data_IF_463224664256
#
_entry.id   IF_463224664256
#
_cell.length_a   1.000
_cell.length_b   1.000
_cell.length_c   1.000
_cell.angle_alpha   90.00
_cell.angle_beta   90.00
_cell.angle_gamma   90.00
#
_symmetry.space_group_name_H-M   'P 1'
#
loop_
_entity.id
_entity.type
_entity.pdbx_description
1 polymer ?
#
# COMPACT_ATOMS: atom_id res chain seq x y z
N UNK A 1 -17.49 -31.10 14.23
CA UNK A 1 -16.11 -30.19 14.52
C UNK A 1 -16.20 -29.21 13.17
N UNK A 2 -16.29 -29.86 12.06
CA UNK A 2 -16.37 -28.22 10.96
C UNK A 2 -17.60 -27.59 10.82
N UNK A 3 -18.53 -28.52 11.21
CA UNK A 3 -20.57 -27.83 11.12
C UNK A 3 -20.45 -26.63 12.12
N UNK A 4 -19.78 -27.27 13.45
CA UNK A 4 -20.47 -26.54 14.79
C UNK A 4 -19.39 -25.23 14.79
N UNK A 5 -18.22 -25.11 14.07
CA UNK A 5 -17.51 -24.13 13.80
C UNK A 5 -18.33 -23.17 12.74
N UNK A 6 -19.08 -23.79 11.62
CA UNK A 6 -19.57 -22.89 10.79
C UNK A 6 -21.04 -22.17 11.78
N UNK A 7 -21.87 -22.78 12.47
CA UNK A 7 -22.61 -22.50 12.97
C UNK A 7 -22.25 -21.40 14.23
N UNK A 8 -21.40 -21.55 14.75
CA UNK A 8 -20.82 -20.72 15.66
C UNK A 8 -20.68 -19.17 15.00
N UNK A 9 -19.35 -19.78 13.70
CA UNK A 9 -19.73 -18.37 12.91
C UNK A 9 -20.91 -17.56 12.32
N UNK A 10 -21.98 -18.03 11.96
CA UNK A 10 -23.13 -17.94 11.64
C UNK A 10 -23.66 -17.92 12.74
N UNK A 11 -23.74 -17.84 14.43
CA UNK A 11 -24.52 -17.33 15.55
C UNK A 11 -23.86 -15.85 15.10
N UNK A 12 -22.30 -16.13 15.63
CA UNK A 12 -22.02 -14.54 15.21
C UNK A 12 -22.21 -13.52 14.35
N UNK A 13 -21.56 -14.05 13.45
CA UNK A 13 -22.47 -13.25 12.01
C UNK A 13 -23.35 -11.85 12.22
N UNK A 14 -24.46 -13.15 12.71
CA UNK A 14 -26.23 -12.61 12.69
C UNK A 14 -25.96 -11.93 14.44
N UNK A 15 -25.54 -12.00 15.34
CA UNK A 15 -25.27 -10.90 16.84
C UNK A 15 -24.49 -9.99 15.89
N UNK A 16 -23.38 -9.72 15.57
CA UNK A 16 -22.88 -8.45 15.44
C UNK A 16 -23.23 -8.22 14.31
N UNK A 17 -23.05 -8.58 13.08
CA UNK A 17 -23.09 -7.65 11.30
C UNK A 17 -24.57 -8.05 11.46
N UNK A 18 -25.83 -9.04 11.94
CA UNK A 18 -27.04 -9.32 11.60
C UNK A 18 -27.59 -9.55 10.12
N UNK A 19 -26.10 -9.97 9.51
CA UNK A 19 -25.93 -10.58 8.45
C UNK A 19 -25.65 -12.16 8.58
N UNK A 20 -26.31 -12.87 7.36
CA UNK A 20 -25.86 -14.52 7.25
C UNK A 20 -24.77 -14.66 6.20
N UNK A 21 -23.85 -15.36 6.65
CA UNK A 21 -22.96 -16.05 5.99
C UNK A 21 -23.02 -16.74 4.83
N UNK A 22 -24.43 -17.60 4.81
CA UNK A 22 -24.68 -18.13 4.28
C UNK A 22 -25.35 -17.69 2.59
N UNK A 23 -25.87 -16.23 2.89
CA UNK A 23 -25.79 -15.16 1.41
C UNK A 23 -24.69 -14.67 0.66
N UNK A 24 -23.28 -15.29 1.11
CA UNK A 24 -22.24 -14.63 0.52
C UNK A 24 -21.75 -15.61 0.46
N UNK A 25 -20.55 -15.60 -1.00
CA UNK A 25 -19.56 -16.03 -1.55
C UNK A 25 -18.79 -16.78 -0.92
N UNK A 26 -17.74 -15.57 -0.13
CA UNK A 26 -16.57 -15.25 0.44
C UNK A 26 -16.94 -14.64 1.29
N UNK A 27 -16.07 -14.32 3.05
CA UNK A 27 -16.00 -13.86 4.08
C UNK A 27 -15.55 -12.68 3.50
N UNK A 28 -14.59 -12.02 3.09
CA UNK A 28 -14.47 -10.38 2.47
C UNK A 28 -15.89 -9.89 1.40
N UNK A 29 -16.58 -10.64 0.91
CA UNK A 29 -18.15 -10.23 0.68
C UNK A 29 -19.30 -10.06 1.59
N UNK A 30 -19.45 -10.80 2.82
CA UNK A 30 -19.50 -10.30 4.11
C UNK A 30 -19.42 -9.46 5.10
N UNK A 31 -18.05 -9.49 5.09
CA UNK A 31 -16.98 -8.60 5.52
C UNK A 31 -17.46 -6.93 4.96
N UNK A 32 -17.08 -7.00 3.59
CA UNK A 32 -17.68 -5.57 3.00
C UNK A 32 -19.04 -5.09 2.75
N UNK A 33 -20.22 -6.21 2.96
CA UNK A 33 -21.75 -5.51 3.09
C UNK A 33 -21.65 -5.36 4.63
N UNK A 34 -21.01 -5.68 5.73
CA UNK A 34 -21.44 -5.57 7.02
C UNK A 34 -20.49 -4.24 7.38
N UNK A 35 -19.28 -4.01 6.49
CA UNK A 35 -19.08 -2.27 6.84
C UNK A 35 -19.27 -1.47 6.28
N UNK A 36 -20.25 -1.45 5.10
CA UNK A 36 -21.11 -0.59 4.51
C UNK A 36 -22.55 -0.33 5.35
N UNK A 37 -23.02 -1.52 5.54
CA UNK A 37 -24.31 -1.68 6.78
C UNK A 37 -24.02 -1.29 7.90
N UNK A 38 -22.83 -1.00 8.60
CA UNK A 38 -22.65 -0.33 9.67
C UNK A 38 -22.27 1.01 9.56
N UNK A 39 -21.53 1.09 8.76
CA UNK A 39 -21.01 2.50 8.68
C UNK A 39 -22.11 3.69 7.96
N UNK A 40 -23.21 3.08 7.24
CA UNK A 40 -24.19 3.96 6.26
C UNK A 40 -23.88 4.49 5.11
N UNK A 41 -22.65 4.53 4.71
CA UNK A 41 -21.65 5.19 4.09
C UNK A 41 -22.20 4.35 2.64
N UNK A 42 -22.58 5.47 1.71
CA UNK A 42 -22.99 5.66 0.13
C UNK A 42 -21.73 6.22 -0.59
N UNK A 43 -21.27 4.75 -1.47
CA UNK A 43 -19.76 5.00 -2.16
C UNK A 43 -20.03 5.63 -3.28
N UNK A 44 -19.48 6.53 -4.27
CA UNK A 44 -19.44 7.06 -5.42
C UNK A 44 -18.72 6.05 -6.49
N UNK A 45 -19.66 5.12 -7.25
CA UNK A 45 -18.91 4.27 -8.64
C UNK A 45 -18.31 4.97 -9.29
N UNK A 46 -17.28 5.21 -9.48
CA UNK A 46 -16.10 5.70 -10.88
C UNK A 46 -17.08 5.31 -11.89
N UNK A 47 -17.33 6.74 -12.44
CA UNK A 47 -18.17 6.73 -13.53
C UNK A 47 -17.17 6.69 -15.27
N UNK A 48 -16.29 6.26 -15.02
CA UNK A 48 -14.94 7.15 -16.08
C UNK A 48 -13.56 5.76 -15.93
N UNK A 49 -13.34 5.29 -17.14
CA UNK A 49 -11.83 3.87 -16.89
C UNK A 49 -10.68 5.02 -17.00
N UNK A 50 -10.65 5.84 -17.13
CA UNK A 50 -9.44 6.77 -16.73
C UNK A 50 -9.33 6.75 -15.62
N UNK A 51 -10.67 7.29 -15.32
CA UNK A 51 -10.05 7.67 -13.51
C UNK A 51 -9.78 6.36 -12.73
N UNK A 52 -10.54 5.21 -12.98
CA UNK A 52 -10.25 3.84 -12.39
C UNK A 52 -8.98 3.34 -12.92
N UNK A 53 -8.24 3.64 -14.25
CA UNK A 53 -7.11 3.01 -14.62
C UNK A 53 -6.11 3.91 -13.61
N UNK A 54 -6.35 4.95 -13.28
CA UNK A 54 -5.24 5.86 -12.83
C UNK A 54 -5.21 5.49 -11.16
N UNK A 55 -6.34 5.34 -10.50
CA UNK A 55 -6.28 4.99 -9.27
C UNK A 55 -5.79 3.66 -9.33
N UNK A 56 -6.03 2.16 -9.93
CA UNK A 56 -5.86 1.56 -10.08
C UNK A 56 -4.08 1.66 -10.00
N UNK A 57 -3.34 2.20 -11.18
CA UNK A 57 -2.23 2.21 -11.59
C UNK A 57 -1.81 3.11 -9.88
N UNK A 58 -1.99 3.89 -9.00
CA UNK A 58 -1.78 4.38 -7.92
C UNK A 58 -1.29 3.47 -6.69
N UNK A 59 -2.55 2.14 -6.64
CA UNK A 59 -2.50 1.21 -5.59
C UNK A 59 -1.00 0.93 -5.43
N UNK A 60 -0.75 0.86 -4.00
CA UNK A 60 0.36 0.00 -3.85
C UNK A 60 0.72 -1.38 -2.37
N UNK A 61 1.21 -2.40 -2.44
CA UNK A 61 1.05 -3.26 -1.51
C UNK A 61 1.55 -2.56 0.26
N UNK A 62 1.98 -3.50 0.54
CA UNK A 62 2.53 -3.15 1.73
C UNK A 62 4.31 -2.99 1.84
N UNK A 63 5.00 -2.37 2.06
CA UNK A 63 5.74 -1.27 2.32
C UNK A 63 6.83 -2.70 3.02
N UNK A 64 7.37 -3.63 2.29
CA UNK A 64 9.31 -4.25 2.29
C UNK A 64 10.20 -4.26 2.15
N UNK A 65 11.45 -3.77 3.37
CA UNK A 65 12.37 -2.96 3.05
C UNK A 65 13.51 -3.75 3.95
N UNK A 66 14.41 -4.12 3.25
CA UNK A 66 15.55 -4.41 4.03
C UNK A 66 16.88 -3.47 4.15
N UNK A 67 17.14 -2.35 4.78
CA UNK A 67 18.28 -1.68 5.15
C UNK A 67 19.30 -2.09 5.34
N UNK A 68 19.47 -2.70 6.24
CA UNK A 68 20.70 -3.20 7.03
C UNK A 68 20.62 -4.65 6.76
N UNK A 69 21.08 -5.75 6.39
CA UNK A 69 21.30 -6.89 6.15
C UNK A 69 21.43 -7.64 6.89
N UNK A 70 22.51 -7.36 8.03
CA UNK A 70 22.60 -8.22 8.84
C UNK A 70 23.18 -7.26 9.90
N UNK A 71 22.16 -7.45 11.53
CA UNK A 71 22.49 -6.80 12.65
C UNK A 71 22.90 -7.95 13.79
N UNK A 72 24.14 -8.17 14.69
CA UNK A 72 24.12 -8.84 15.94
C UNK A 72 24.01 -7.56 17.07
N UNK A 73 23.50 -8.17 18.31
CA UNK A 73 23.21 -7.30 19.45
C UNK A 73 23.90 -8.01 20.36
N UNK A 74 24.72 -7.16 21.05
CA UNK A 74 25.83 -7.55 22.32
C UNK A 74 24.32 -7.65 23.80
N UNK A 75 24.14 -8.48 23.68
CA UNK A 75 22.83 -8.26 24.64
C UNK A 75 23.01 -9.57 25.94
N UNK A 76 23.00 -8.49 27.08
CA UNK A 76 23.78 -9.12 28.37
C UNK A 76 22.75 -10.88 28.64
N UNK A 77 21.77 -10.46 28.14
CA UNK A 77 20.20 -11.80 28.33
C UNK A 77 21.25 -13.04 27.43
N UNK A 78 22.16 -12.89 26.42
CA UNK A 78 22.74 -14.09 25.57
C UNK A 78 23.85 -14.21 25.96
N UNK A 79 24.35 -14.87 26.86
CA UNK A 79 25.81 -14.70 27.36
C UNK A 79 26.63 -15.73 27.01
N UNK A 80 26.17 -16.77 25.65
CA UNK A 80 27.14 -17.15 24.69
C UNK A 80 28.06 -16.54 23.41
N UNK A 81 26.94 -15.10 23.18
CA UNK A 81 27.73 -14.16 21.98
C UNK A 81 27.94 -12.81 22.79
N UNK A 82 27.94 -12.47 24.14
CA UNK A 82 27.82 -11.17 24.85
C UNK A 82 29.47 -10.90 25.27
N UNK A 83 30.22 -9.41 25.32
CA UNK A 83 30.91 -9.38 25.47
C UNK A 83 31.20 -7.92 26.13
N UNK A 84 31.62 -8.10 27.43
CA UNK A 84 31.48 -7.11 28.39
C UNK A 84 32.76 -5.81 28.04
N UNK A 85 33.29 -5.84 27.44
CA UNK A 85 33.79 -5.11 26.59
C UNK A 85 32.98 -3.70 26.05
N UNK A 86 32.51 -3.82 25.33
CA UNK A 86 31.21 -3.59 24.28
C UNK A 86 30.24 -3.61 24.82
N UNK A 87 29.67 -2.42 24.24
CA UNK A 87 28.28 -1.22 25.02
C UNK A 87 27.06 -2.63 24.46
N UNK A 88 26.41 -2.67 25.63
CA UNK A 88 25.39 -3.58 25.43
C UNK A 88 23.66 -2.97 24.44
N UNK A 89 23.61 -3.63 23.40
CA UNK A 89 22.80 -3.55 22.90
C UNK A 89 21.17 -4.20 22.16
N UNK A 90 20.35 -3.68 22.01
CA UNK A 90 19.34 -4.93 21.30
C UNK A 90 18.67 -4.97 20.06
N UNK A 91 18.11 -6.10 19.74
CA UNK A 91 17.91 -5.86 18.23
C UNK A 91 15.98 -5.71 18.60
N UNK A 92 14.77 -4.95 18.37
CA UNK A 92 13.94 -4.66 18.41
C UNK A 92 12.74 -5.35 17.72
N UNK A 93 11.75 -6.14 17.70
CA UNK A 93 10.62 -6.46 16.89
C UNK A 93 9.85 -5.56 17.48
N UNK A 94 9.24 -4.90 16.21
CA UNK A 94 8.32 -4.11 16.42
C UNK A 94 6.74 -5.03 15.33
N UNK A 95 5.52 -5.32 15.87
CA UNK A 95 5.01 -5.29 14.66
C UNK A 95 3.66 -4.28 15.03
N UNK A 96 2.66 -4.15 14.22
CA UNK A 96 1.17 -2.99 14.20
C UNK A 96 -0.04 -3.64 14.09
N UNK A 97 -0.35 -3.97 15.61
CA UNK A 97 -1.68 -4.78 15.90
C UNK A 97 -2.73 -4.30 15.40
N UNK A 98 -3.60 -4.71 13.87
CA UNK A 98 -4.38 -4.76 12.96
C UNK A 98 -4.38 -3.26 11.97
N UNK A 99 -3.11 -2.79 11.94
CA UNK A 99 -2.44 -1.58 10.70
C UNK A 99 -3.54 -1.26 9.73
N UNK A 100 -3.86 -2.30 8.86
CA UNK A 100 -5.55 -1.75 8.31
C UNK A 100 -6.12 -1.40 9.00
N UNK A 101 -6.82 -1.99 10.11
CA UNK A 101 -8.05 -1.66 10.75
C UNK A 101 -7.75 -0.38 11.36
N UNK A 102 -6.60 -0.15 11.72
CA UNK A 102 -6.44 1.46 12.15
C UNK A 102 -6.07 2.49 10.79
N UNK A 103 -5.52 2.03 9.56
CA UNK A 103 -5.85 2.78 8.53
C UNK A 103 -7.39 3.10 7.86
N UNK A 104 -8.35 2.49 7.96
CA UNK A 104 -9.76 1.76 7.85
C UNK A 104 -10.26 3.15 9.12
N UNK A 105 -10.02 3.37 9.94
CA UNK A 105 -10.35 3.70 10.74
C UNK A 105 -10.30 5.57 11.11
N UNK A 106 -9.81 6.06 10.04
CA UNK A 106 -9.03 7.18 9.59
C UNK A 106 -10.62 7.81 8.63
N UNK A 107 -9.95 9.19 7.65
CA UNK A 107 -10.95 9.76 7.14
C UNK A 107 -10.79 8.93 5.75
N UNK A 108 -11.48 8.73 4.75
CA UNK A 108 -11.46 8.14 3.30
C UNK A 108 -11.70 8.43 2.31
N UNK A 109 -11.99 8.75 0.92
CA UNK A 109 -12.75 9.33 -0.09
C UNK A 109 -13.36 8.41 -0.13
N UNK A 110 -14.54 8.97 -0.19
CA UNK A 110 -16.06 8.22 -0.27
C UNK A 110 -16.83 8.49 -1.77
N UNK A 111 -16.51 9.67 -2.19
CA UNK A 111 -17.41 9.83 -3.61
C UNK A 111 -17.04 11.56 -3.50
N UNK A 112 -18.08 12.51 -4.21
CA UNK A 112 -17.90 13.38 -5.40
C UNK A 112 -16.50 13.54 -5.79
N UNK A 113 -16.11 12.69 -6.73
CA UNK A 113 -14.76 12.59 -7.47
C UNK A 113 -14.91 13.56 -8.76
N UNK A 114 -13.87 14.59 -8.65
CA UNK A 114 -13.75 15.84 -9.51
C UNK A 114 -12.53 16.13 -9.91
N UNK A 115 -11.53 15.92 -11.12
CA UNK A 115 -10.14 16.25 -11.74
C UNK A 115 -10.41 17.65 -11.49
N UNK A 116 -8.96 18.30 -11.07
CA UNK A 116 -8.75 19.69 -11.20
C UNK A 116 -8.72 20.42 -12.25
N UNK A 117 -8.80 21.41 -12.84
CA UNK A 117 -8.54 22.01 -13.70
C UNK A 117 -7.26 22.66 -14.11
N UNK A 118 -6.49 23.24 -14.83
CA UNK A 118 -5.09 23.86 -15.13
C UNK A 118 -4.72 25.11 -14.11
N UNK A 119 -6.05 25.54 -13.71
CA UNK A 119 -6.28 26.57 -13.20
C UNK A 119 -6.11 26.58 -11.43
N UNK A 120 -6.57 25.73 -11.28
CA UNK A 120 -6.79 24.90 -9.88
C UNK A 120 -5.21 24.24 -9.07
N UNK A 121 -4.59 23.71 -10.65
CA UNK A 121 -3.67 22.96 -9.86
C UNK A 121 -2.27 23.83 -9.78
N UNK A 122 -2.45 25.05 -10.75
CA UNK A 122 -1.26 26.23 -10.93
C UNK A 122 -1.36 26.77 -9.47
N UNK A 123 -2.64 26.95 -8.88
CA UNK A 123 -3.02 27.76 -7.33
C UNK A 123 -2.71 26.67 -6.02
N UNK A 124 -2.42 25.20 -6.73
CA UNK A 124 -3.12 24.42 -4.72
C UNK A 124 -1.42 24.37 -4.71
N UNK A 125 -1.16 25.00 -3.57
CA UNK A 125 0.12 25.08 -2.50
C UNK A 125 -0.31 23.84 -1.68
N UNK A 126 0.54 22.99 -2.17
CA UNK A 126 0.30 21.03 -1.44
C UNK A 126 1.06 21.53 0.03
N UNK A 127 1.64 22.58 0.33
CA UNK A 127 2.39 23.18 1.64
C UNK A 127 1.52 23.54 2.45
N UNK A 128 0.11 24.51 2.10
CA UNK A 128 -1.17 24.65 2.54
C UNK A 128 -2.20 23.68 2.93
N UNK A 129 -1.79 22.38 2.55
CA UNK A 129 -3.27 21.53 2.54
C UNK A 129 -3.49 21.15 3.69
N UNK A 130 -4.16 21.84 4.60
CA UNK A 130 -4.95 21.60 6.14
C UNK A 130 -5.15 20.02 5.75
N UNK A 131 -4.12 19.41 6.94
CA UNK A 131 -3.86 17.66 7.45
C UNK A 131 -5.84 17.01 7.41
N UNK A 132 -6.20 17.79 7.88
CA UNK A 132 -7.49 17.75 8.88
C UNK A 132 -8.63 18.50 7.72
N UNK A 133 -8.61 18.01 6.23
CA UNK A 133 -9.51 19.12 5.43
C UNK A 133 -10.28 17.94 5.18
N UNK A 134 -11.54 18.57 5.06
CA UNK A 134 -12.98 17.99 4.40
C UNK A 134 -12.61 17.58 2.98
N UNK A 135 -11.38 17.92 2.38
CA UNK A 135 -11.61 17.77 1.25
C UNK A 135 -10.02 16.48 0.88
N UNK A 136 -10.06 15.60 -0.27
CA UNK A 136 -8.70 14.62 -0.20
C UNK A 136 -8.59 15.09 -1.49
N UNK A 137 -7.31 15.54 -1.71
CA UNK A 137 -6.18 15.90 -2.54
C UNK A 137 -5.14 14.43 -2.99
N UNK A 138 -4.92 14.05 -4.24
CA UNK A 138 -4.38 12.86 -4.83
C UNK A 138 -4.06 13.12 -5.85
N UNK A 139 -2.72 13.41 -5.68
CA UNK A 139 -1.56 14.39 -7.06
C UNK A 139 -2.11 14.51 -8.12
N UNK A 140 -1.44 13.95 -9.72
CA UNK A 140 -0.17 13.39 -9.64
C UNK A 140 0.87 14.82 -9.55
N UNK A 141 2.29 14.84 -9.35
CA UNK A 141 3.22 15.59 -9.20
C UNK A 141 4.79 14.88 -9.71
N UNK A 142 5.32 15.98 -10.55
CA UNK A 142 6.75 15.76 -10.90
C UNK A 142 7.76 16.28 -9.23
N UNK A 143 8.65 15.30 -8.68
CA UNK A 143 9.35 15.19 -7.97
C UNK A 143 11.05 15.76 -8.46
N UNK A 144 11.67 16.96 -7.92
CA UNK A 144 13.30 16.56 -7.67
C UNK A 144 13.42 15.82 -6.23
N UNK A 145 14.36 14.82 -6.33
CA UNK A 145 14.98 14.46 -5.26
C UNK A 145 16.70 14.60 -5.14
N UNK A 146 17.04 15.60 -3.81
CA UNK A 146 18.46 16.19 -4.09
C UNK A 146 19.32 14.87 -4.02
N UNK A 147 20.48 15.09 -3.93
CA UNK A 147 21.53 13.63 -3.93
C UNK A 147 22.34 13.46 -2.76
N UNK A 148 22.50 15.00 -1.81
CA UNK A 148 22.68 14.69 -0.92
C UNK A 148 21.52 13.89 0.19
N UNK A 149 20.70 13.97 0.19
CA UNK A 149 19.90 13.23 0.97
C UNK A 149 19.82 11.98 0.61
N UNK A 150 20.32 11.10 -0.42
CA UNK A 150 20.50 9.80 -1.07
C UNK A 150 20.61 9.02 0.13
N UNK A 151 21.83 9.57 0.70
CA UNK A 151 22.46 8.17 1.86
C UNK A 151 21.37 8.26 3.40
N UNK A 152 21.04 9.48 3.71
CA UNK A 152 20.23 10.19 4.85
C UNK A 152 18.93 9.16 4.71
N UNK A 153 18.34 8.64 3.32
CA UNK A 153 17.02 8.01 3.24
C UNK A 153 17.26 6.77 3.16
N UNK A 154 18.47 6.03 3.31
CA UNK A 154 18.81 5.31 2.53
C UNK A 154 18.06 3.78 3.77
N UNK A 155 17.73 3.80 4.94
CA UNK A 155 17.01 2.90 5.08
C UNK A 155 15.57 2.99 5.40
N UNK A 156 14.75 4.60 4.35
CA UNK A 156 13.69 4.44 3.83
C UNK A 156 13.37 5.63 2.85
N UNK A 157 13.67 4.66 1.33
CA UNK A 157 13.06 5.64 0.55
C UNK A 157 12.07 6.61 0.12
N UNK A 158 11.98 7.93 -0.44
CA UNK A 158 11.17 8.26 -0.90
C UNK A 158 10.84 8.09 -2.35
N UNK A 159 9.38 7.52 -2.59
CA UNK A 159 9.22 7.75 -3.57
C UNK A 159 9.11 6.41 -4.26
N UNK A 160 9.50 5.23 -3.86
CA UNK A 160 9.55 4.42 -4.73
C UNK A 160 8.56 3.94 -5.59
N UNK A 161 9.57 3.20 -6.57
CA UNK A 161 8.34 3.14 -8.03
C UNK A 161 8.79 1.20 -8.66
N UNK A 162 7.24 1.17 -9.52
CA UNK A 162 7.69 -0.06 -10.18
C UNK A 162 8.12 0.04 -10.83
N UNK A 163 9.20 -0.31 -10.90
CA UNK A 163 10.39 -0.59 -12.26
C UNK A 163 11.31 -2.03 -12.52
N UNK A 164 10.80 -2.72 -13.63
CA UNK A 164 11.22 -3.74 -14.19
C UNK A 164 13.25 -3.94 -13.53
N UNK A 165 13.45 -4.75 -12.78
CA UNK A 165 15.09 -4.63 -12.66
C UNK A 165 15.71 -5.55 -13.65
N UNK A 166 16.98 -5.46 -13.89
CA UNK A 166 17.66 -5.70 -15.39
C UNK A 166 18.78 -6.18 -14.63
N UNK A 167 19.37 -7.27 -15.29
CA UNK A 167 20.46 -8.09 -14.81
C UNK A 167 21.62 -6.73 -15.10
N UNK A 168 21.73 -5.89 -15.15
CA UNK A 168 22.83 -5.21 -15.46
C UNK A 168 22.64 -4.22 -14.26
N UNK A 169 21.94 -4.21 -13.17
CA UNK A 169 21.33 -3.34 -12.29
C UNK A 169 21.55 -3.88 -11.15
N UNK A 170 21.75 -5.45 -11.15
CA UNK A 170 21.98 -6.49 -10.07
C UNK A 170 23.39 -6.07 -9.59
N UNK A 171 23.58 -6.19 -8.24
CA UNK A 171 25.30 -6.75 -7.52
C UNK A 171 26.07 -7.47 -7.95
N UNK A 172 27.49 -7.61 -8.31
CA UNK A 172 28.08 -8.63 -8.00
C UNK A 172 27.98 -9.99 -8.10
N UNK A 173 27.66 -9.95 -6.79
CA UNK A 173 27.06 -10.93 -5.66
C UNK A 173 25.86 -11.79 -6.20
N UNK A 174 24.86 -10.82 -6.39
CA UNK A 174 23.71 -11.33 -7.19
C UNK A 174 23.86 -11.73 -8.61
N UNK A 175 24.53 -11.20 -9.26
CA UNK A 175 24.58 -12.10 -10.69
C UNK A 175 25.77 -13.29 -10.43
N UNK A 176 27.23 -13.22 -9.88
CA UNK A 176 26.76 -14.81 -9.20
C UNK A 176 26.03 -15.76 -9.36
N UNK A 177 24.94 -15.11 -7.79
CA UNK A 177 23.83 -16.38 -7.69
C UNK A 177 22.91 -16.37 -8.41
N UNK A 178 22.80 -15.68 -9.37
CA UNK A 178 21.79 -15.51 -10.73
C UNK A 178 22.25 -16.72 -11.09
N UNK A 179 23.71 -16.84 -12.43
CA UNK A 179 24.56 -17.90 -12.61
C UNK A 179 24.68 -19.35 -11.83
N UNK A 180 25.01 -19.45 -10.70
CA UNK A 180 25.04 -20.43 -10.22
C UNK A 180 23.98 -21.25 -10.26
N UNK A 181 22.65 -20.76 -9.61
CA UNK A 181 21.62 -21.47 -9.48
C UNK A 181 20.66 -21.55 -10.66
N UNK A 182 21.04 -20.78 -11.75
CA UNK A 182 20.50 -20.80 -13.23
C UNK A 182 19.11 -19.53 -12.80
N UNK A 183 19.14 -19.15 -12.16
CA UNK A 183 18.48 -18.25 -11.58
C UNK A 183 17.70 -17.41 -13.44
N UNK A 184 16.77 -17.34 -13.99
CA UNK A 184 16.71 -16.01 -15.04
C UNK A 184 16.36 -14.88 -14.21
N UNK A 185 17.21 -13.95 -14.49
CA UNK A 185 17.22 -12.24 -14.45
C UNK A 185 15.79 -11.96 -14.24
N UNK A 186 14.96 -12.78 -15.55
CA UNK A 186 13.65 -11.84 -15.43
C UNK A 186 12.68 -13.03 -14.94
N UNK A 187 12.31 -12.84 -13.48
CA UNK A 187 10.72 -13.01 -12.96
C UNK A 187 10.12 -11.77 -13.62
N UNK A 188 9.34 -11.47 -14.81
CA UNK A 188 8.40 -10.78 -14.36
C UNK A 188 7.88 -9.93 -12.85
N UNK A 189 7.90 -9.04 -12.50
CA UNK A 189 6.92 -8.92 -11.32
C UNK A 189 5.82 -8.59 -11.86
N UNK A 190 4.58 -10.19 -11.75
CA UNK A 190 3.51 -9.75 -12.64
C UNK A 190 2.78 -8.81 -11.56
N UNK A 191 1.98 -7.61 -12.41
CA UNK A 191 0.94 -7.27 -11.57
C UNK A 191 -0.27 -7.98 -11.81
N UNK A 192 -1.07 -8.19 -11.22
CA UNK A 192 -2.24 -8.63 -11.77
C UNK A 192 -2.79 -8.66 -13.08
N UNK A 193 -2.25 -7.12 -13.46
CA UNK A 193 -2.78 -6.54 -14.75
C UNK A 193 -1.84 -7.02 -15.75
N UNK A 194 -1.24 -7.78 -15.59
CA UNK A 194 -0.14 -8.02 -17.19
C UNK A 194 -0.67 -9.56 -17.88
N UNK A 195 -1.54 -9.85 -17.16
CA UNK A 195 -2.64 -10.99 -17.83
C UNK A 195 -3.11 -10.36 -19.08
N UNK A 196 -2.63 -10.83 -20.81
CA UNK A 196 -3.50 -10.50 -21.62
C UNK A 196 -5.33 -11.37 -21.28
N UNK A 197 -5.85 -10.06 -21.79
CA UNK A 197 -7.63 -10.73 -21.95
C UNK A 197 -7.67 -11.98 -22.77
N UNK A 198 -6.90 -13.15 -22.98
CA UNK A 198 -7.22 -14.34 -23.96
C UNK A 198 -7.39 -15.62 -22.97
N UNK A 199 -8.95 -15.86 -22.68
CA UNK A 199 -8.60 -17.28 -22.13
C UNK A 199 -8.87 -17.94 -20.63
N UNK A 200 -10.12 -18.60 -20.50
CA UNK A 200 -10.67 -18.95 -19.28
C UNK A 200 -10.58 -18.24 -17.91
N UNK A 201 -11.66 -18.20 -17.79
CA UNK A 201 -12.32 -18.31 -16.16
C UNK A 201 -11.44 -19.76 -15.06
N UNK A 202 -10.87 -19.13 -14.44
CA UNK A 202 -10.52 -20.07 -13.19
C UNK A 202 -9.34 -19.54 -12.04
N UNK A 203 -10.77 -19.64 -10.70
CA UNK A 203 -10.34 -19.44 -9.60
C UNK A 203 -8.99 -18.76 -9.04
N UNK A 204 -9.17 -17.25 -9.10
CA UNK A 204 -8.50 -16.57 -8.57
C UNK A 204 -8.97 -15.60 -7.64
N UNK A 205 -10.13 -15.19 -6.51
CA UNK A 205 -10.70 -14.76 -6.52
C UNK A 205 -9.98 -13.69 -5.05
N UNK A 206 -8.93 -13.11 -5.15
CA UNK A 206 -8.87 -12.26 -4.08
C UNK A 206 -8.40 -11.10 -4.54
N UNK A 207 -9.64 -10.44 -4.28
CA UNK A 207 -9.41 -8.80 -4.22
C UNK A 207 -8.87 -8.29 -2.81
N UNK A 208 -7.72 -7.58 -3.07
CA UNK A 208 -7.21 -7.14 -1.94
C UNK A 208 -7.78 -5.33 -2.13
N UNK A 209 -8.73 -5.29 -0.97
CA UNK A 209 -9.18 -3.57 -1.03
C UNK A 209 -8.18 -3.10 -0.35
N UNK A 210 -6.71 -2.74 -0.85
CA UNK A 210 -5.77 -2.01 -0.16
C UNK A 210 -5.26 -0.53 -0.40
N UNK A 211 -6.23 -0.02 0.33
CA UNK A 211 -5.65 1.84 0.41
C UNK A 211 -4.47 1.55 1.42
N UNK A 212 -2.93 1.49 1.21
CA UNK A 212 -1.90 1.41 2.20
C UNK A 212 -1.48 2.54 2.82
N UNK A 213 -1.00 2.78 4.33
CA UNK A 213 -0.44 4.28 5.05
C UNK A 213 0.88 4.60 4.02
N UNK A 214 0.33 6.15 4.23
CA UNK A 214 1.59 7.04 3.79
C UNK A 214 2.80 6.60 3.52
N UNK A 215 2.94 5.69 2.48
CA UNK A 215 4.36 6.06 1.41
C UNK A 215 3.96 7.29 0.85
N UNK A 216 4.74 8.52 0.08
CA UNK A 216 5.32 8.84 -1.11
C UNK A 216 5.62 7.77 -2.20
N UNK A 217 4.81 7.90 -3.55
CA UNK A 217 5.09 7.06 -4.80
C UNK A 217 5.70 7.91 -5.90
N UNK A 218 6.06 7.28 -6.44
CA UNK A 218 6.69 7.37 -7.96
C UNK A 218 6.80 6.59 -8.88
N UNK A 219 7.14 7.30 -10.39
CA UNK A 219 7.74 6.84 -11.67
C UNK A 219 7.99 7.88 -12.55
N UNK A 220 9.33 7.09 -12.44
CA UNK A 220 10.51 8.18 -13.65
C UNK A 220 9.56 8.20 -14.97
N UNK A 221 9.26 9.65 -15.29
CA UNK A 221 9.76 9.63 -16.71
C UNK A 221 10.95 10.44 -17.38
N UNK A 222 11.41 10.08 -18.06
CA UNK A 222 12.65 10.15 -19.12
C UNK A 222 13.49 11.63 -18.38
N UNK A 223 12.88 12.45 -18.63
CA UNK A 223 13.50 14.10 -17.44
C UNK A 223 14.04 13.70 -16.36
N UNK A 224 14.02 12.73 -15.44
CA UNK A 224 14.37 12.94 -13.68
C UNK A 224 12.64 13.07 -12.58
N UNK A 225 11.62 12.85 -13.98
CA UNK A 225 10.41 13.40 -13.49
C UNK A 225 9.94 12.42 -12.72
N UNK A 226 9.40 12.27 -11.35
CA UNK A 226 8.59 11.08 -10.68
C UNK A 226 6.83 11.61 -10.70
N UNK A 227 6.40 10.71 -9.66
CA UNK A 227 4.83 10.49 -10.09
C UNK A 227 4.34 10.36 -8.78
N UNK A 228 3.37 11.26 -7.72
CA UNK A 228 3.11 10.89 -6.59
C UNK A 228 1.82 10.76 -6.28
N UNK A 229 1.23 10.23 -6.07
CA UNK A 229 -0.71 10.24 -5.09
C UNK A 229 -0.46 10.73 -3.52
N UNK A 230 -1.51 11.29 -2.61
CA UNK A 230 -1.78 11.33 -1.43
C UNK A 230 -3.06 11.76 -1.06
N UNK A 231 -2.81 11.68 0.01
CA UNK A 231 -3.79 11.55 0.95
C UNK A 231 -3.80 12.48 1.79
N UNK A 232 -5.12 13.26 2.21
CA UNK A 232 -4.79 14.35 3.57
C UNK A 232 -5.47 13.38 4.84
N UNK A 233 -5.32 14.21 6.69
CA UNK A 233 -4.77 13.21 7.71
C UNK A 233 -5.80 14.22 8.69
N UNK A 234 -6.41 14.12 9.19
CA UNK A 234 -7.83 13.42 8.97
C UNK A 234 -8.86 14.00 9.96
N UNK A 235 -10.14 14.28 10.00
CA UNK A 235 -11.00 13.62 10.58
C UNK A 235 -12.70 13.06 10.21
N UNK A 236 -13.93 12.60 10.81
CA UNK A 236 -14.67 12.01 10.56
C UNK A 236 -16.09 12.43 9.34
N UNK A 237 -15.88 13.07 8.28
CA UNK A 237 -16.35 13.74 7.24
C UNK A 237 -16.22 13.30 6.02
N UNK A 238 -17.14 13.13 5.32
CA UNK A 238 -17.28 12.95 3.64
C UNK A 238 -16.07 13.72 2.85
N UNK A 239 -15.55 13.16 2.31
CA UNK A 239 -14.21 13.94 1.30
C UNK A 239 -13.73 13.30 0.27
N UNK A 240 -13.75 14.83 -0.84
CA UNK A 240 -13.71 14.24 -2.04
C UNK A 240 -12.32 14.88 -2.76
N UNK A 241 -11.70 14.43 -3.93
CA UNK A 241 -11.45 15.34 -5.26
C UNK A 241 -10.02 14.27 -5.53
N UNK A 242 -9.97 14.48 -7.37
CA UNK A 242 -9.01 13.68 -7.70
C UNK A 242 -7.98 14.73 -8.58
N UNK A 243 -6.83 14.91 -9.07
CA UNK A 243 -6.02 15.71 -9.55
C UNK A 243 -5.08 15.29 -10.86
N UNK A 244 -4.49 16.10 -11.41
CA UNK A 244 -3.40 15.82 -12.43
C UNK A 244 -2.99 17.13 -13.56
N UNK A 245 -2.66 17.70 -13.58
CA UNK A 245 -1.08 17.39 -14.00
C UNK A 245 -0.33 18.68 -14.30
#
# INVERSE_FOLDING_TARGET
MLAEIFLSFRRTSMQFYRLDPVHFITSAQLTWNSGLKISKVELQLLGNVNEYLWFENSMRGGVCLLGRRHAIANNPYVPENYDEKLPSNYILALDANNLYGFAMSQSLPIGNFRRLDSDQVSKCNVSELGANSDICYILEVDLIYPTHLHNMHNDLPLAPEHVLITYDMLSNYSKELCDEFGLRPFIETRSHNDSPMNGFLSDRDEYSSGIAPKCLIGHRSADHRYRMNFASRYDRKPSSAVSWR
#
